data_IF_499681221423
#
_entry.id   IF_499681221423
#
_cell.length_a   1.000
_cell.length_b   1.000
_cell.length_c   1.000
_cell.angle_alpha   90.00
_cell.angle_beta   90.00
_cell.angle_gamma   90.00
#
_symmetry.space_group_name_H-M   'P 1'
#
loop_
_entity.id
_entity.type
_entity.pdbx_description
1 polymer ?
#
# COMPACT_ATOMS: atom_id res chain seq x y z
N UNK A 1 19.16 29.25 17.94
CA UNK A 1 18.99 29.38 16.73
C UNK A 1 18.19 30.78 17.15
N UNK A 2 18.27 31.98 16.40
CA UNK A 2 17.75 33.45 16.68
C UNK A 2 16.10 33.31 17.02
N UNK A 3 15.49 34.42 17.39
CA UNK A 3 14.04 34.46 17.85
C UNK A 3 13.31 34.81 16.39
N UNK A 4 13.89 35.37 15.08
CA UNK A 4 13.35 35.58 14.21
C UNK A 4 13.26 34.23 13.45
N UNK A 5 14.83 33.17 13.25
CA UNK A 5 14.96 31.90 12.89
C UNK A 5 13.67 31.11 13.34
N UNK A 6 13.65 31.17 14.84
CA UNK A 6 12.71 30.15 15.31
C UNK A 6 11.37 31.11 14.73
N UNK A 7 10.38 31.99 14.66
CA UNK A 7 9.46 32.05 14.03
C UNK A 7 9.36 31.98 12.69
N UNK A 8 10.08 32.17 11.59
CA UNK A 8 10.12 31.76 10.24
C UNK A 8 10.00 30.16 10.05
N UNK A 9 10.88 29.19 10.98
CA UNK A 9 10.71 27.89 10.71
C UNK A 9 9.15 27.34 11.59
N UNK A 10 8.27 28.28 12.27
CA UNK A 10 7.09 27.56 12.70
C UNK A 10 6.11 28.03 11.53
N UNK A 11 6.63 28.93 10.78
CA UNK A 11 5.43 29.23 9.79
C UNK A 11 5.73 28.17 8.58
N UNK A 12 7.26 28.29 8.03
CA UNK A 12 7.71 27.01 7.09
C UNK A 12 6.69 26.10 8.16
N UNK A 13 7.02 25.28 8.73
CA UNK A 13 6.30 23.93 8.97
C UNK A 13 4.66 23.60 9.35
N UNK A 14 4.43 25.56 9.85
CA UNK A 14 2.88 25.41 9.28
C UNK A 14 2.36 24.97 8.01
N UNK A 15 3.27 26.17 6.70
CA UNK A 15 2.81 25.65 5.84
C UNK A 15 2.49 24.57 5.17
N UNK A 16 3.22 23.91 5.33
CA UNK A 16 4.21 22.29 5.12
C UNK A 16 2.59 21.73 5.75
N UNK A 17 2.37 21.71 6.93
CA UNK A 17 1.06 20.94 6.95
C UNK A 17 -0.18 21.43 7.03
N UNK A 18 -0.49 22.56 6.27
CA UNK A 18 -1.79 23.12 5.84
C UNK A 18 -1.98 22.85 4.07
N UNK A 19 -0.62 22.63 3.71
CA UNK A 19 -0.38 22.31 2.26
C UNK A 19 -1.63 21.10 1.84
N UNK A 20 -1.23 19.86 2.39
CA UNK A 20 -1.98 18.99 2.00
C UNK A 20 -3.49 19.06 2.39
N UNK A 21 -4.42 20.22 3.38
CA UNK A 21 -5.33 20.41 3.49
C UNK A 21 -6.16 21.21 2.41
N UNK A 22 -5.68 21.93 1.34
CA UNK A 22 -6.00 22.94 0.50
C UNK A 22 -5.28 22.01 -0.60
N UNK A 23 -5.06 21.61 -1.00
CA UNK A 23 -4.38 20.95 -2.41
C UNK A 23 -3.93 19.54 -2.53
N UNK A 24 -4.89 19.10 -1.89
CA UNK A 24 -4.87 17.28 -1.61
C UNK A 24 -4.56 16.45 -3.02
N UNK A 25 -5.24 17.41 -4.04
CA UNK A 25 -5.21 16.56 -4.77
C UNK A 25 -4.04 16.89 -5.90
N UNK A 26 -3.13 18.09 -5.31
CA UNK A 26 -1.86 18.30 -6.21
C UNK A 26 -0.65 16.87 -6.14
N UNK A 27 -0.02 16.73 -6.79
CA UNK A 27 1.19 15.94 -6.71
C UNK A 27 2.07 16.34 -5.20
N UNK A 28 2.33 17.39 -4.63
CA UNK A 28 3.20 17.85 -3.65
C UNK A 28 1.96 17.40 -2.24
N UNK A 29 0.69 17.55 -2.24
CA UNK A 29 -0.04 17.60 -1.61
C UNK A 29 -0.35 16.04 -1.47
N UNK A 30 -0.43 15.58 -2.55
CA UNK A 30 -0.45 13.93 -2.27
C UNK A 30 0.76 13.21 -2.06
N UNK A 31 2.15 13.63 -2.09
CA UNK A 31 2.83 13.26 -1.95
C UNK A 31 3.23 13.21 0.16
N UNK A 32 2.85 14.66 0.64
CA UNK A 32 3.06 14.89 1.70
C UNK A 32 1.83 13.98 2.57
N UNK A 33 0.60 13.58 1.84
CA UNK A 33 -0.35 12.55 2.76
C UNK A 33 0.06 11.08 2.85
N UNK A 34 1.27 11.12 1.50
CA UNK A 34 1.32 9.12 1.35
C UNK A 34 2.51 9.26 3.03
N UNK A 35 2.68 10.23 3.46
CA UNK A 35 3.38 10.22 4.90
C UNK A 35 3.22 10.96 5.76
N UNK A 36 1.52 10.96 6.15
CA UNK A 36 0.63 11.07 6.78
C UNK A 36 1.42 10.69 8.43
N UNK A 37 1.90 9.69 8.86
CA UNK A 37 2.44 9.14 9.84
C UNK A 37 3.54 10.02 10.30
N UNK A 38 4.17 10.62 9.75
CA UNK A 38 5.41 11.18 9.92
C UNK A 38 4.78 12.70 10.22
N UNK A 39 3.69 13.40 9.28
CA UNK A 39 3.35 14.46 9.51
C UNK A 39 2.99 14.37 10.92
N UNK A 40 2.04 13.49 11.70
CA UNK A 40 1.68 13.73 12.76
C UNK A 40 2.59 13.29 14.04
N UNK A 41 3.69 12.69 13.42
CA UNK A 41 4.63 13.11 14.28
C UNK A 41 5.40 13.85 14.73
N UNK A 42 5.85 14.79 13.43
CA UNK A 42 6.37 16.15 13.53
C UNK A 42 5.47 17.12 14.29
N UNK A 43 3.98 16.83 14.05
CA UNK A 43 3.41 18.26 14.51
C UNK A 43 3.56 18.37 16.20
N UNK A 44 3.54 16.44 16.22
CA UNK A 44 3.55 16.27 18.06
C UNK A 44 4.67 16.73 18.21
N UNK A 45 6.10 16.58 18.27
CA UNK A 45 6.92 17.09 18.50
C UNK A 45 6.75 18.61 18.27
N UNK A 46 6.09 19.31 17.32
CA UNK A 46 6.40 20.70 17.16
C UNK A 46 5.53 20.93 18.59
N UNK A 47 4.50 20.50 18.63
CA UNK A 47 3.35 20.65 20.10
C UNK A 47 3.80 20.93 21.24
N UNK A 48 5.12 19.78 21.44
CA UNK A 48 5.70 19.53 22.74
C UNK A 48 6.63 20.61 22.54
N UNK A 49 7.38 20.62 21.97
CA UNK A 49 8.66 21.92 22.10
C UNK A 49 7.72 23.72 21.93
N UNK A 50 6.68 23.79 21.76
CA UNK A 50 6.07 25.32 21.57
C UNK A 50 5.75 25.05 23.03
N UNK A 51 5.20 24.29 23.85
CA UNK A 51 4.59 23.75 24.76
C UNK A 51 5.68 24.15 26.44
N UNK A 52 7.08 23.60 26.00
CA UNK A 52 8.17 23.99 26.47
C UNK A 52 8.56 25.30 26.78
N UNK A 53 8.50 26.11 25.67
CA UNK A 53 8.59 27.50 25.06
C UNK A 53 7.56 28.34 25.95
N UNK A 54 6.54 27.93 25.71
CA UNK A 54 5.02 28.42 26.34
C UNK A 54 4.98 28.85 27.92
N UNK A 55 5.35 27.62 28.56
CA UNK A 55 5.89 27.48 30.37
C UNK A 55 6.86 28.29 30.81
N UNK A 56 8.00 28.25 29.88
CA UNK A 56 9.31 28.96 30.38
C UNK A 56 8.99 30.38 29.99
N UNK A 57 7.97 31.15 28.95
CA UNK A 57 7.51 32.31 29.20
C UNK A 57 6.18 32.60 30.31
N UNK A 58 5.58 31.77 31.17
CA UNK A 58 5.21 32.33 31.70
C UNK A 58 5.72 33.03 33.12
N UNK A 59 7.34 32.30 32.88
CA UNK A 59 8.19 32.32 34.52
C UNK A 59 8.26 33.92 34.98
N UNK A 60 8.33 34.40 36.13
CA UNK A 60 8.29 36.22 36.09
C UNK A 60 9.89 36.22 35.69
N UNK A 61 10.34 37.31 35.28
CA UNK A 61 11.46 37.87 34.91
C UNK A 61 11.91 37.56 33.28
N UNK A 62 10.28 36.83 32.21
CA UNK A 62 11.09 36.37 31.28
C UNK A 62 11.14 37.50 30.21
N UNK A 63 12.40 37.06 29.19
CA UNK A 63 12.46 38.97 28.91
C UNK A 63 11.71 38.92 27.68
N UNK A 64 10.94 38.01 27.11
CA UNK A 64 10.01 38.08 25.68
C UNK A 64 8.28 38.33 26.19
N UNK A 65 7.65 38.73 26.73
CA UNK A 65 6.40 38.08 26.79
C UNK A 65 5.53 38.35 25.93
N UNK A 66 6.02 39.65 24.63
CA UNK A 66 5.31 39.59 23.52
C UNK A 66 4.74 38.68 22.87
N UNK A 67 5.44 37.71 22.46
CA UNK A 67 5.65 35.93 21.58
C UNK A 67 4.76 35.20 22.57
N UNK A 68 4.24 35.45 23.39
CA UNK A 68 3.43 34.63 24.28
C UNK A 68 2.25 34.40 23.48
N UNK A 69 1.39 35.16 22.70
CA UNK A 69 0.13 34.57 21.83
C UNK A 69 0.50 33.92 20.71
N UNK A 70 1.53 34.47 19.60
CA UNK A 70 2.44 33.59 18.82
C UNK A 70 2.66 32.28 19.40
N UNK A 71 3.10 31.95 20.34
CA UNK A 71 3.55 30.48 20.68
C UNK A 71 1.89 29.90 21.22
N UNK A 72 1.25 30.63 22.01
CA UNK A 72 -0.07 29.66 21.84
C UNK A 72 -1.05 29.07 20.45
N UNK A 73 -1.09 30.45 20.26
CA UNK A 73 -1.65 29.75 18.68
C UNK A 73 -0.68 28.87 17.72
N UNK A 74 0.77 28.81 17.91
CA UNK A 74 1.67 27.58 17.31
C UNK A 74 1.08 26.42 18.21
N UNK A 75 0.66 26.52 19.43
CA UNK A 75 0.37 25.15 20.04
C UNK A 75 -0.55 24.76 19.90
N UNK A 76 -1.47 25.92 19.55
CA UNK A 76 -3.16 24.84 18.98
C UNK A 76 -2.63 24.90 17.88
N UNK A 77 -2.75 25.19 16.81
CA UNK A 77 -2.25 24.97 15.13
C UNK A 77 -1.44 23.41 15.23
N UNK A 78 -0.39 23.27 16.04
CA UNK A 78 0.12 21.89 16.20
C UNK A 78 -0.45 20.61 16.72
N UNK A 79 -1.04 21.01 17.51
CA UNK A 79 -2.26 20.29 18.04
C UNK A 79 -3.07 19.40 17.44
N UNK A 80 -3.61 20.90 16.18
CA UNK A 80 -5.19 20.40 15.68
C UNK A 80 -3.99 19.81 15.15
N UNK A 81 -2.87 19.87 14.12
CA UNK A 81 -3.03 19.10 13.08
C UNK A 81 -2.48 18.02 13.80
N UNK A 82 -1.57 17.54 15.14
CA UNK A 82 -1.90 16.10 15.49
C UNK A 82 -2.69 15.50 15.61
N UNK A 83 -3.94 15.85 16.12
CA UNK A 83 -5.14 15.14 16.37
C UNK A 83 -5.65 15.14 15.72
N UNK A 84 -6.02 15.63 14.26
CA UNK A 84 -6.74 15.43 13.22
C UNK A 84 -5.72 14.31 11.81
N UNK A 85 -4.48 14.62 11.68
CA UNK A 85 -3.62 13.28 11.37
C UNK A 85 -3.51 12.53 12.11
N UNK A 86 -4.00 12.34 13.46
CA UNK A 86 -3.89 11.11 14.20
C UNK A 86 -5.32 10.06 13.87
N UNK A 87 -6.10 11.04 13.71
CA UNK A 87 -7.80 10.62 13.64
C UNK A 87 -8.13 9.63 12.33
N UNK A 88 -7.02 10.72 11.02
CA UNK A 88 -7.18 10.06 9.96
C UNK A 88 -6.52 8.50 9.81
N UNK A 89 -5.09 8.55 10.77
CA UNK A 89 -4.97 7.13 10.63
C UNK A 89 -5.33 6.17 11.64
N UNK A 90 -6.27 6.56 11.99
CA UNK A 90 -6.46 5.51 12.87
C UNK A 90 -8.01 5.26 12.48
N UNK A 91 -8.49 6.16 11.81
CA UNK A 91 -10.13 5.53 11.23
C UNK A 91 -9.51 4.60 10.17
N UNK A 92 -8.46 4.34 9.81
CA UNK A 92 -7.92 3.45 8.60
C UNK A 92 -8.21 2.05 9.21
N UNK A 93 -7.42 1.84 10.64
CA UNK A 93 -7.35 0.64 10.88
C UNK A 93 -8.43 -0.16 11.73
N UNK A 94 -8.97 -0.84 11.31
CA UNK A 94 -10.18 -1.68 12.06
C UNK A 94 -9.37 -2.67 12.72
N UNK A 95 -10.34 -3.19 14.21
CA UNK A 95 -9.32 -3.68 15.28
C UNK A 95 -10.59 -5.60 14.56
N UNK A 96 -11.32 -5.67 14.56
CA UNK A 96 -11.88 -6.69 14.03
C UNK A 96 -11.53 -7.80 13.57
N UNK A 97 -10.67 -9.17 14.27
CA UNK A 97 -10.46 -10.13 14.44
C UNK A 97 -11.78 -11.37 14.05
N UNK A 98 -12.17 -11.59 13.25
CA UNK A 98 -12.71 -12.62 13.28
C UNK A 98 -12.34 -14.11 13.33
N UNK A 99 -12.07 -15.16 14.13
CA UNK A 99 -11.55 -16.51 13.72
C UNK A 99 -12.81 -16.95 13.07
N UNK A 100 -12.15 -17.81 12.38
CA UNK A 100 -12.31 -18.34 11.36
C UNK A 100 -12.24 -20.08 11.52
N UNK A 101 -13.38 -21.15 10.93
CA UNK A 101 -13.39 -22.06 11.30
C UNK A 101 -12.56 -22.70 9.95
N UNK A 102 -11.63 -23.73 10.36
CA UNK A 102 -10.95 -24.51 9.86
C UNK A 102 -11.90 -25.27 8.27
N UNK A 103 -12.23 -24.57 7.28
CA UNK A 103 -12.26 -25.30 6.32
C UNK A 103 -11.35 -25.81 4.88
N UNK A 104 -11.65 -27.00 4.50
CA UNK A 104 -11.24 -27.68 3.48
C UNK A 104 -10.73 -26.61 2.01
N UNK A 105 -9.12 -26.66 1.58
CA UNK A 105 -9.28 -25.42 0.45
C UNK A 105 -8.77 -24.50 0.89
N UNK A 106 -7.91 -24.90 1.16
CA UNK A 106 -7.00 -23.39 1.95
C UNK A 106 -5.59 -23.63 0.71
N UNK A 107 -5.45 -21.93 0.30
CA UNK A 107 -4.48 -21.37 -0.50
C UNK A 107 -3.81 -20.19 0.29
N UNK A 108 -2.34 -20.55 0.50
CA UNK A 108 -2.10 -19.99 0.67
C UNK A 108 -1.07 -19.13 -0.23
N UNK A 109 -0.96 -17.59 -0.04
CA UNK A 109 -0.21 -16.78 -1.29
C UNK A 109 0.61 -15.98 -0.64
N UNK A 110 1.62 -15.61 -1.50
CA UNK A 110 2.89 -14.95 -1.58
C UNK A 110 2.74 -13.52 -2.40
N UNK A 111 2.33 -12.67 -2.18
CA UNK A 111 2.19 -11.48 -3.03
C UNK A 111 3.37 -10.65 -2.71
N UNK A 112 4.15 -10.34 -3.62
CA UNK A 112 5.29 -9.01 -3.68
C UNK A 112 5.98 -8.41 -4.94
N UNK A 113 6.13 -7.22 -4.24
CA UNK A 113 6.81 -6.55 -4.96
C UNK A 113 8.51 -6.96 -5.14
N UNK A 114 8.76 -7.36 -6.60
CA UNK A 114 10.36 -8.01 -6.37
C UNK A 114 11.49 -7.32 -6.40
N UNK A 115 10.80 -6.34 -6.70
CA UNK A 115 11.89 -4.83 -7.33
C UNK A 115 12.82 -5.08 -8.64
N UNK A 116 12.37 -4.28 -9.53
CA UNK A 116 12.95 -5.04 -11.00
C UNK A 116 14.43 -5.35 -11.22
N UNK A 117 15.20 -4.72 -10.46
CA UNK A 117 16.79 -4.97 -10.24
C UNK A 117 16.88 -5.64 -9.56
N UNK A 118 16.29 -6.83 -8.66
CA UNK A 118 16.34 -7.55 -7.82
C UNK A 118 17.48 -8.67 -8.12
N UNK A 119 18.26 -8.90 -7.45
CA UNK A 119 19.48 -10.33 -8.16
C UNK A 119 19.37 -11.11 -6.81
N UNK A 120 18.90 -11.23 -5.77
CA UNK A 120 19.00 -12.12 -4.66
C UNK A 120 18.14 -13.27 -5.06
N UNK A 121 18.83 -13.83 -6.26
CA UNK A 121 17.27 -15.48 -6.47
C UNK A 121 17.63 -16.15 -5.64
N UNK A 122 18.75 -16.46 -4.97
CA UNK A 122 18.90 -17.49 -3.54
C UNK A 122 18.16 -17.63 -3.12
N UNK A 123 18.12 -16.38 -1.78
CA UNK A 123 17.41 -15.75 -1.13
C UNK A 123 15.93 -15.64 -1.31
N UNK A 124 15.18 -15.24 -2.43
CA UNK A 124 13.87 -15.73 -2.87
C UNK A 124 14.06 -16.93 -3.14
N UNK A 125 14.57 -17.34 -3.63
CA UNK A 125 14.29 -19.38 -3.67
C UNK A 125 14.21 -19.75 -2.30
N UNK A 126 14.91 -19.53 -0.99
CA UNK A 126 14.49 -19.75 0.14
C UNK A 126 13.62 -19.56 1.01
N UNK A 127 13.41 -18.17 0.44
CA UNK A 127 12.07 -17.59 1.06
C UNK A 127 10.82 -18.18 1.03
N UNK A 128 10.33 -18.94 -0.03
CA UNK A 128 10.03 -18.94 -1.47
C UNK A 128 9.53 -20.85 -0.60
N UNK A 129 10.86 -21.39 -0.17
CA UNK A 129 10.74 -23.01 0.23
C UNK A 129 10.31 -22.58 1.69
N UNK A 130 10.88 -21.70 2.01
CA UNK A 130 10.79 -21.87 3.58
C UNK A 130 9.18 -21.41 4.17
N UNK A 131 8.53 -20.35 2.93
CA UNK A 131 6.93 -20.28 3.28
C UNK A 131 5.77 -21.50 2.72
N UNK A 132 6.66 -21.76 1.52
CA UNK A 132 5.89 -23.00 0.88
C UNK A 132 4.47 -22.43 0.36
N UNK A 133 4.37 -21.15 -0.04
CA UNK A 133 3.10 -20.87 -0.64
C UNK A 133 2.37 -21.54 -1.64
N UNK A 134 0.96 -21.70 -1.98
CA UNK A 134 0.27 -22.70 -3.06
C UNK A 134 0.58 -21.56 -4.41
N UNK A 135 0.96 -20.42 -4.21
CA UNK A 135 0.80 -19.37 -5.26
C UNK A 135 1.46 -18.42 -4.95
N UNK A 136 1.94 -17.69 -5.88
CA UNK A 136 3.38 -16.72 -6.01
C UNK A 136 2.14 -15.84 -7.04
N UNK A 137 2.35 -14.56 -6.45
CA UNK A 137 2.34 -13.03 -7.10
C UNK A 137 3.05 -11.97 -6.89
N UNK A 138 3.66 -12.27 -8.31
CA UNK A 138 4.69 -11.27 -8.21
C UNK A 138 4.30 -9.90 -9.08
N UNK A 139 4.86 -8.45 -8.62
CA UNK A 139 4.41 -7.55 -9.47
C UNK A 139 5.83 -7.25 -9.57
N UNK A 140 6.55 -6.05 -10.75
CA UNK A 140 8.24 -6.18 -11.30
C UNK A 140 8.87 -7.18 -11.85
N UNK A 141 8.28 -8.47 -12.23
CA UNK A 141 9.17 -9.43 -12.23
C UNK A 141 9.19 -9.29 -13.31
N UNK A 142 10.68 -9.71 -13.56
CA UNK A 142 11.45 -9.41 -15.32
C UNK A 142 11.70 -10.40 -16.03
N UNK A 143 12.52 -10.29 -17.31
CA UNK A 143 13.08 -11.52 -18.01
C UNK A 143 14.52 -11.72 -17.06
N UNK A 144 15.43 -11.23 -16.36
CA UNK A 144 16.46 -11.32 -15.23
C UNK A 144 16.06 -12.76 -14.77
N UNK A 145 14.53 -12.07 -13.61
CA UNK A 145 13.92 -13.01 -12.72
C UNK A 145 13.79 -14.35 -13.69
N UNK A 146 12.57 -14.43 -14.40
CA UNK A 146 12.86 -15.77 -15.10
C UNK A 146 14.07 -16.25 -15.21
N UNK A 147 14.57 -15.81 -16.22
CA UNK A 147 16.14 -16.52 -16.26
C UNK A 147 16.39 -17.29 -15.13
N UNK A 148 16.30 -16.36 -14.12
CA UNK A 148 17.47 -17.02 -13.23
C UNK A 148 16.66 -18.23 -12.06
N UNK A 149 15.40 -18.12 -12.25
CA UNK A 149 14.07 -18.95 -11.32
C UNK A 149 13.03 -19.59 -11.76
N UNK A 150 13.37 -19.82 -13.51
CA UNK A 150 12.42 -20.53 -14.62
C UNK A 150 12.57 -22.00 -13.80
N UNK A 151 13.57 -22.96 -13.59
CA UNK A 151 13.79 -24.04 -13.21
C UNK A 151 13.20 -24.16 -12.15
N UNK A 152 13.53 -23.81 -11.08
CA UNK A 152 12.96 -23.82 -9.78
C UNK A 152 11.13 -23.48 -9.53
N UNK A 153 10.99 -22.41 -10.07
CA UNK A 153 9.07 -22.20 -10.42
C UNK A 153 8.88 -23.08 -11.06
N UNK A 154 8.96 -23.79 -12.87
CA UNK A 154 8.32 -24.72 -13.13
C UNK A 154 8.28 -25.60 -12.27
N UNK A 155 9.30 -26.53 -11.45
CA UNK A 155 9.53 -27.58 -10.80
C UNK A 155 8.32 -27.46 -9.60
N UNK A 156 8.07 -26.36 -9.46
CA UNK A 156 7.18 -26.57 -8.07
C UNK A 156 5.96 -25.51 -8.25
N UNK A 157 6.02 -24.93 -9.56
CA UNK A 157 4.84 -24.33 -9.88
C UNK A 157 4.17 -24.31 -11.41
N UNK A 158 4.07 -25.20 -11.68
CA UNK A 158 3.74 -25.25 -13.47
C UNK A 158 2.65 -24.57 -14.05
N UNK A 159 1.96 -23.85 -12.64
CA UNK A 159 0.90 -22.99 -13.81
C UNK A 159 0.94 -21.76 -13.72
N UNK A 160 0.93 -21.06 -14.87
CA UNK A 160 1.34 -19.55 -14.60
C UNK A 160 -0.14 -18.46 -15.61
N UNK A 161 0.28 -17.43 -15.00
CA UNK A 161 -1.13 -16.73 -16.23
C UNK A 161 -0.43 -16.00 -17.34
N UNK A 162 0.44 -16.50 -18.02
CA UNK A 162 1.34 -16.07 -19.32
C UNK A 162 1.84 -17.34 -20.33
N UNK A 163 1.38 -17.91 -20.97
CA UNK A 163 1.58 -18.99 -21.98
C UNK A 163 3.27 -18.17 -23.12
N UNK A 164 3.17 -16.87 -23.35
CA UNK A 164 4.18 -16.00 -24.05
C UNK A 164 4.94 -15.21 -23.62
N UNK A 165 5.68 -15.53 -23.15
CA UNK A 165 7.20 -14.51 -22.55
C UNK A 165 7.87 -13.61 -23.54
N UNK A 166 7.39 -12.38 -22.89
CA UNK A 166 8.19 -11.46 -23.96
C UNK A 166 9.53 -10.90 -23.17
N UNK A 167 10.62 -10.94 -23.64
CA UNK A 167 11.81 -10.14 -23.38
C UNK A 167 11.95 -9.12 -23.57
N UNK A 168 11.25 -8.19 -22.02
CA UNK A 168 11.32 -6.65 -21.95
C UNK A 168 10.30 -6.77 -20.68
N UNK A 169 9.05 -7.49 -20.57
CA UNK A 169 8.10 -7.49 -19.52
C UNK A 169 8.84 -7.11 -18.31
N UNK A 170 7.94 -6.28 -17.81
CA UNK A 170 8.67 -5.65 -15.71
C UNK A 170 7.03 -5.75 -15.52
N UNK A 171 5.93 -6.94 -15.21
CA UNK A 171 4.67 -6.84 -15.38
C UNK A 171 4.68 -7.96 -14.06
N UNK A 172 2.82 -8.09 -13.94
CA UNK A 172 2.52 -8.84 -12.80
C UNK A 172 2.74 -10.55 -13.33
N UNK A 173 3.60 -11.57 -12.78
CA UNK A 173 3.17 -12.97 -12.77
C UNK A 173 2.84 -13.35 -11.75
N UNK A 174 1.85 -14.94 -12.13
CA UNK A 174 1.55 -15.68 -10.93
C UNK A 174 2.41 -17.14 -11.63
N UNK A 175 2.69 -18.02 -9.98
CA UNK A 175 2.86 -19.17 -10.04
C UNK A 175 2.42 -19.81 -9.32
N UNK A 176 1.75 -21.07 -9.88
CA UNK A 176 0.34 -21.86 -8.74
C UNK A 176 1.37 -23.02 -9.21
N UNK A 177 0.62 -23.98 -7.89
CA UNK A 177 0.54 -24.89 -7.43
C UNK A 177 -0.43 -25.60 -8.45
N UNK A 178 -1.87 -24.86 -8.60
CA UNK A 178 -3.08 -25.78 -8.96
C UNK A 178 -3.74 -24.71 -10.27
N UNK A 179 -4.00 -25.32 -11.13
CA UNK A 179 -4.49 -24.66 -12.43
C UNK A 179 -5.45 -23.63 -12.10
N UNK A 180 -4.72 -22.61 -12.78
CA UNK A 180 -5.70 -21.05 -13.38
C UNK A 180 -5.83 -21.30 -14.35
N UNK A 181 -7.14 -20.18 -14.59
CA UNK A 181 -7.47 -19.83 -15.62
C UNK A 181 -7.33 -18.73 -15.90
N UNK A 182 -6.26 -18.01 -17.11
CA UNK A 182 -6.33 -16.92 -17.49
C UNK A 182 -7.50 -15.77 -17.76
N UNK A 183 -7.46 -14.70 -17.36
CA UNK A 183 -8.57 -13.89 -17.93
C UNK A 183 -7.96 -12.32 -18.20
N UNK A 184 -7.18 -12.46 -19.23
CA UNK A 184 -6.22 -11.34 -19.08
C UNK A 184 -6.84 -10.44 -20.37
N UNK A 185 -7.03 -11.38 -21.28
CA UNK A 185 -7.50 -10.97 -22.54
C UNK A 185 -8.71 -9.79 -22.81
N UNK A 186 -9.54 -9.85 -21.58
CA UNK A 186 -10.54 -8.71 -21.13
C UNK A 186 -10.13 -7.81 -20.71
N UNK A 187 -8.86 -7.24 -20.34
CA UNK A 187 -8.04 -6.13 -20.29
C UNK A 187 -7.94 -5.14 -21.03
N UNK A 188 -7.82 -3.59 -20.47
CA UNK A 188 -7.69 -2.54 -21.91
C UNK A 188 -5.92 -2.38 -21.69
N UNK A 189 -5.79 -2.53 -23.05
CA UNK A 189 -4.47 -2.85 -23.64
C UNK A 189 -3.25 -2.17 -22.87
N UNK A 190 -3.47 -0.95 -22.89
CA UNK A 190 -2.83 -0.22 -21.65
C UNK A 190 -2.45 0.03 -20.48
N UNK A 191 -2.97 -1.42 -20.28
CA UNK A 191 -2.87 -1.34 -18.84
C UNK A 191 -1.82 -3.19 -18.39
N UNK A 192 -0.67 -2.96 -19.31
CA UNK A 192 0.34 -4.26 -19.37
C UNK A 192 0.99 -4.43 -17.67
N UNK A 193 0.36 -4.03 -16.89
CA UNK A 193 1.15 -4.31 -15.34
C UNK A 193 -0.40 -4.88 -14.80
N UNK A 194 -1.07 -5.43 -15.41
CA UNK A 194 -2.20 -6.19 -15.16
C UNK A 194 -2.45 -8.00 -15.17
N UNK A 195 -2.53 -8.62 -13.53
CA UNK A 195 -2.93 -9.95 -13.67
C UNK A 195 -4.26 -9.87 -13.81
N UNK A 196 -5.53 -10.77 -14.71
CA UNK A 196 -6.32 -11.10 -14.27
C UNK A 196 -6.78 -12.78 -14.40
N UNK A 197 -7.00 -13.31 -13.53
CA UNK A 197 -7.06 -14.94 -13.59
C UNK A 197 -8.17 -15.35 -12.50
N UNK A 198 -8.84 -16.43 -12.86
CA UNK A 198 -9.58 -17.21 -12.16
C UNK A 198 -8.63 -19.01 -11.30
N UNK A 199 -8.94 -19.00 -10.05
CA UNK A 199 -8.69 -20.35 -9.67
C UNK A 199 -9.64 -21.04 -9.20
N UNK A 200 -9.97 -22.17 -10.52
CA UNK A 200 -11.40 -23.05 -9.29
C UNK A 200 -10.93 -24.33 -8.44
N UNK A 201 -11.74 -23.74 -7.09
CA UNK A 201 -11.34 -24.70 -6.28
C UNK A 201 -12.70 -25.42 -5.71
N UNK A 202 -13.53 -26.85 -6.26
CA UNK A 202 -14.52 -27.06 -5.71
C UNK A 202 -15.55 -26.65 -6.51
N UNK A 203 -15.93 -26.45 -5.75
CA UNK A 203 -17.15 -25.40 -5.66
C UNK A 203 -17.32 -23.99 -6.01
N UNK A 204 -16.03 -23.94 -5.91
CA UNK A 204 -16.00 -22.03 -6.00
C UNK A 204 -15.06 -21.94 -6.88
N UNK A 205 -14.71 -20.78 -7.40
CA UNK A 205 -14.05 -19.93 -8.34
C UNK A 205 -14.46 -19.11 -7.65
N UNK A 206 -12.39 -18.28 -7.18
CA UNK A 206 -11.64 -17.15 -7.25
C UNK A 206 -11.54 -16.73 -8.12
N UNK A 207 -11.93 -15.29 -8.49
CA UNK A 207 -11.33 -14.16 -9.83
C UNK A 207 -9.99 -13.23 -8.46
N UNK A 208 -9.53 -13.47 -9.35
CA UNK A 208 -8.07 -12.32 -8.57
C UNK A 208 -7.42 -11.52 -9.87
N UNK A 209 -7.43 -10.65 -8.83
CA UNK A 209 -6.94 -8.89 -9.52
C UNK A 209 -5.17 -8.95 -9.68
N UNK A 210 -4.23 -9.28 -10.12
CA UNK A 210 -3.18 -8.82 -9.95
C UNK A 210 -2.58 -7.68 -10.00
N UNK A 211 -2.48 -5.90 -9.15
CA UNK A 211 -2.58 -4.76 -9.69
C UNK A 211 -1.12 -4.08 -9.55
N UNK A 212 -0.69 -3.28 -10.18
CA UNK A 212 0.88 -2.71 -9.72
C UNK A 212 0.80 -1.56 -10.82
N UNK A 213 -0.07 -0.06 -10.37
CA UNK A 213 -0.03 1.25 -10.53
C UNK A 213 1.37 1.69 -11.07
N UNK A 214 1.69 2.89 -11.26
CA UNK A 214 2.91 3.41 -11.42
C UNK A 214 3.33 4.13 -10.17
N UNK A 215 4.47 4.31 -9.95
CA UNK A 215 5.16 5.03 -9.39
C UNK A 215 5.40 6.42 -9.11
N UNK A 216 4.45 7.13 -7.94
CA UNK A 216 4.64 8.38 -8.07
C UNK A 216 6.17 9.50 -8.02
N UNK A 217 7.07 8.60 -8.50
CA UNK A 217 8.33 9.62 -8.38
C UNK A 217 8.52 10.80 -9.04
N UNK A 218 7.39 11.01 -10.10
CA UNK A 218 7.52 12.05 -10.79
C UNK A 218 6.03 12.42 -11.12
N UNK A 219 6.22 13.75 -11.98
CA UNK A 219 4.73 14.47 -11.86
C UNK A 219 4.14 13.52 -12.96
N UNK A 220 4.95 13.26 -14.16
CA UNK A 220 4.33 12.38 -15.07
C UNK A 220 3.69 10.73 -14.59
N UNK A 221 4.29 10.18 -13.77
CA UNK A 221 4.26 8.98 -13.18
C UNK A 221 3.12 9.20 -12.19
N UNK A 222 2.97 10.31 -11.39
CA UNK A 222 1.85 10.65 -10.89
C UNK A 222 0.58 10.52 -11.44
N UNK A 223 0.50 11.39 -12.48
CA UNK A 223 -0.65 11.31 -13.75
C UNK A 223 -0.94 10.11 -14.00
N UNK A 224 -0.05 9.20 -14.55
CA UNK A 224 -0.29 7.92 -15.36
C UNK A 224 -0.70 7.21 -13.67
N UNK A 225 -0.46 6.83 -12.65
CA UNK A 225 -0.73 6.52 -11.02
C UNK A 225 -2.30 6.38 -11.35
N UNK A 226 -2.13 7.72 -11.40
CA UNK A 226 -4.51 8.36 -11.57
C UNK A 226 -4.51 7.90 -12.12
N UNK A 227 -4.72 7.25 -13.93
CA UNK A 227 -5.18 7.41 -15.06
C UNK A 227 -4.93 5.36 -14.49
N UNK A 228 -4.16 4.54 -13.72
CA UNK A 228 -4.25 3.53 -13.84
C UNK A 228 -5.50 3.34 -12.68
N UNK A 229 -5.40 3.85 -11.80
CA UNK A 229 -6.50 3.82 -10.70
C UNK A 229 -7.88 4.02 -11.21
N UNK A 230 -8.29 5.05 -12.25
CA UNK A 230 -9.42 5.30 -12.84
C UNK A 230 -9.73 4.33 -13.90
N UNK A 231 -9.00 3.38 -14.46
CA UNK A 231 -9.27 2.73 -15.36
C UNK A 231 -9.74 1.62 -14.65
N UNK A 232 -8.91 1.00 -13.21
CA UNK A 232 -9.18 0.21 -12.65
C UNK A 232 -10.51 -0.24 -11.72
N UNK A 233 -10.91 1.28 -11.48
CA UNK A 233 -12.06 1.40 -11.23
C UNK A 233 -13.59 1.68 -12.40
N UNK A 234 -13.03 2.03 -13.46
CA UNK A 234 -14.01 2.17 -14.60
C UNK A 234 -14.30 -0.02 -14.53
N UNK A 235 -13.28 -0.40 -15.24
CA UNK A 235 -13.24 -1.66 -15.46
C UNK A 235 -14.29 -2.52 -14.47
N UNK A 236 -13.76 -2.31 -13.24
CA UNK A 236 -14.25 -3.11 -11.95
C UNK A 236 -16.08 -3.19 -12.02
N UNK A 237 -16.03 -1.25 -12.44
CA UNK A 237 -17.81 -0.97 -12.23
C UNK A 237 -18.58 -1.52 -13.43
N UNK A 238 -17.98 -1.97 -14.33
CA UNK A 238 -18.16 -2.19 -15.25
C UNK A 238 -19.05 -3.78 -15.43
N UNK A 239 -18.30 -4.68 -14.94
CA UNK A 239 -18.59 -5.79 -14.48
C UNK A 239 -19.28 -6.24 -13.21
N UNK A 240 -19.77 -5.09 -12.41
CA UNK A 240 -20.17 -5.86 -11.37
C UNK A 240 -21.80 -6.45 -11.36
N UNK A 241 -22.48 -6.25 -12.10
CA UNK A 241 -23.79 -6.73 -12.78
C UNK A 241 -23.63 -8.12 -12.97
N UNK A 242 -22.27 -8.54 -13.36
CA UNK A 242 -22.11 -9.90 -13.79
C UNK A 242 -21.49 -10.91 -12.73
N UNK A 243 -20.92 -9.96 -12.11
CA UNK A 243 -20.02 -10.60 -10.59
C UNK A 243 -20.66 -10.89 -9.44
N UNK A 244 -22.26 -10.54 -9.40
CA UNK A 244 -22.80 -10.90 -8.26
C UNK A 244 -22.69 -11.71 -7.12
N UNK A 245 -22.11 -12.75 -7.64
CA UNK A 245 -21.77 -13.99 -7.28
C UNK A 245 -20.48 -14.70 -7.54
N UNK A 246 -19.49 -13.85 -7.02
CA UNK A 246 -18.03 -14.53 -7.36
C UNK A 246 -17.47 -13.73 -6.25
N UNK A 247 -16.32 -14.83 -5.88
CA UNK A 247 -15.31 -14.87 -4.92
C UNK A 247 -14.12 -13.55 -5.53
N UNK A 248 -13.90 -12.59 -5.02
CA UNK A 248 -12.81 -12.18 -5.61
C UNK A 248 -11.79 -11.66 -4.69
N UNK A 249 -10.73 -11.24 -5.18
CA UNK A 249 -9.60 -10.88 -4.38
C UNK A 249 -8.84 -9.73 -5.38
N UNK A 250 -8.32 -8.98 -4.94
CA UNK A 250 -7.99 -7.20 -5.47
C UNK A 250 -6.66 -7.89 -4.40
N UNK A 251 -5.37 -8.10 -5.40
CA UNK A 251 -3.58 -7.68 -4.50
C UNK A 251 -2.79 -6.89 -5.09
N UNK A 252 -2.90 -5.90 -4.79
CA UNK A 252 -2.11 -4.72 -5.20
C UNK A 252 -0.89 -4.31 -4.79
N UNK A 253 -0.15 -3.62 -5.20
CA UNK A 253 0.85 -2.40 -5.31
C UNK A 253 0.11 -1.38 -5.68
N UNK A 254 -1.10 -0.49 -5.10
CA UNK A 254 -1.49 0.16 -5.64
C UNK A 254 -0.44 2.12 -5.97
N UNK A 255 0.48 1.94 -5.15
CA UNK A 255 1.44 2.82 -5.11
C UNK A 255 0.86 4.34 -4.58
N UNK A 256 -0.07 4.20 -3.66
CA UNK A 256 -0.79 4.77 -3.04
C UNK A 256 -1.24 4.90 -1.53
N UNK A 257 -0.86 5.26 -0.52
CA UNK A 257 -1.57 5.03 1.15
C UNK A 257 -2.73 4.84 1.44
N UNK A 258 -3.22 4.04 2.48
CA UNK A 258 -4.35 4.49 2.61
C UNK A 258 -5.38 6.39 3.34
N UNK A 259 -4.24 6.94 3.18
CA UNK A 259 -4.86 8.10 3.44
C UNK A 259 -4.35 9.50 2.04
N UNK A 260 -4.10 8.43 1.09
CA UNK A 260 -3.99 9.42 -0.03
C UNK A 260 -5.40 10.04 -0.36
N UNK A 261 -4.96 11.18 -1.22
CA UNK A 261 -6.52 11.62 -1.68
C UNK A 261 -7.35 10.76 -2.35
N UNK A 262 -6.77 10.03 -3.11
CA UNK A 262 -6.91 9.03 -4.54
C UNK A 262 -7.50 7.34 -3.73
N UNK A 263 -7.40 7.36 -2.64
CA UNK A 263 -7.86 5.98 -2.29
C UNK A 263 -9.22 6.20 -1.54
N UNK A 264 -9.95 6.86 -1.70
CA UNK A 264 -11.48 6.86 -1.49
C UNK A 264 -12.34 6.69 -2.46
N UNK A 265 -11.63 6.99 -3.58
CA UNK A 265 -12.16 6.01 -5.14
C UNK A 265 -11.99 4.97 -5.31
N UNK A 266 -10.69 4.81 -5.09
CA UNK A 266 -10.53 2.79 -4.88
C UNK A 266 -11.46 2.14 -3.80
N UNK A 267 -11.45 2.60 -2.62
CA UNK A 267 -12.88 2.07 -1.37
C UNK A 267 -14.27 2.18 -1.69
N UNK A 268 -14.74 3.69 -2.30
CA UNK A 268 -16.03 3.38 -2.83
C UNK A 268 -16.15 2.45 -4.31
N UNK A 269 -15.20 2.21 -5.02
CA UNK A 269 -15.19 1.27 -6.41
C UNK A 269 -15.60 -0.16 -6.14
N UNK A 270 -14.78 -0.60 -4.82
CA UNK A 270 -14.59 -1.72 -4.12
C UNK A 270 -15.68 -1.63 -3.00
N UNK A 271 -16.25 -1.48 -2.48
CA UNK A 271 -16.60 -1.00 -1.09
C UNK A 271 -18.11 -1.85 -0.89
N UNK A 272 -18.60 -2.10 -2.03
CA UNK A 272 -19.87 -3.04 -1.94
C UNK A 272 -19.23 -4.27 -2.12
N UNK A 273 -18.23 -4.32 -2.48
CA UNK A 273 -18.16 -5.69 -2.58
C UNK A 273 -16.75 -6.38 -1.61
N UNK A 274 -15.79 -5.74 -1.40
CA UNK A 274 -14.59 -6.01 -1.19
C UNK A 274 -14.38 -5.18 0.12
N UNK A 275 -13.93 -6.60 0.92
CA UNK A 275 -13.22 -5.72 2.49
C UNK A 275 -11.69 -5.54 2.73
N UNK A 276 -11.46 -4.48 3.00
CA UNK A 276 -9.86 -4.01 3.10
C UNK A 276 -9.23 -5.15 4.05
N UNK A 277 -8.52 -5.86 4.07
CA UNK A 277 -7.63 -7.23 4.61
C UNK A 277 -6.81 -5.95 5.52
N UNK A 278 -5.93 -5.37 4.32
CA UNK A 278 -4.38 -5.21 5.15
C UNK A 278 -4.74 -3.55 6.15
N UNK A 279 -6.26 -3.11 6.09
CA UNK A 279 -6.45 -2.43 7.36
C UNK A 279 -6.49 -3.26 8.86
N UNK A 280 -6.76 -4.43 8.61
CA UNK A 280 -6.80 -5.08 9.81
C UNK A 280 -5.45 -5.24 10.99
N UNK A 281 -4.00 -4.65 10.12
CA UNK A 281 -2.88 -4.83 10.70
C UNK A 281 -2.25 -3.17 11.13
N UNK A 282 -2.47 -3.15 12.04
CA UNK A 282 -2.25 -1.39 12.26
C UNK A 282 -0.46 -1.26 12.05
N UNK A 283 -0.10 -0.37 11.43
CA UNK A 283 1.23 0.18 11.07
C UNK A 283 2.21 -0.86 9.94
N UNK A 284 1.14 -1.34 9.59
CA UNK A 284 1.63 -2.09 8.22
C UNK A 284 2.59 -0.82 7.37
N UNK A 285 3.39 -1.40 7.44
CA UNK A 285 4.70 -0.41 5.99
C UNK A 285 5.15 -1.38 5.09
N UNK A 286 4.41 -1.50 3.95
CA UNK A 286 5.16 -2.79 2.90
C UNK A 286 6.11 -1.97 2.15
N UNK A 287 6.39 -0.69 2.20
CA UNK A 287 7.81 0.06 1.23
C UNK A 287 8.43 0.66 2.05
N UNK A 288 9.92 0.23 1.51
CA UNK A 288 10.77 1.27 2.52
C UNK A 288 11.74 2.20 1.75
N UNK A 289 12.18 3.51 1.80
CA UNK A 289 12.84 4.02 0.94
C UNK A 289 14.11 4.02 1.14
N UNK A 290 15.03 3.67 -0.45
CA UNK A 290 16.18 3.05 -0.25
C UNK A 290 17.15 3.84 0.45
N UNK A 291 17.24 5.03 0.26
CA UNK A 291 17.84 5.84 0.89
C UNK A 291 17.95 6.51 2.32
N UNK A 292 16.69 6.35 3.09
CA UNK A 292 15.96 7.15 3.54
C UNK A 292 15.43 5.67 4.63
N UNK A 293 16.18 5.16 5.02
CA UNK A 293 15.88 3.89 6.08
C UNK A 293 14.67 3.70 6.78
N UNK A 294 14.12 4.47 7.53
CA UNK A 294 13.65 5.40 8.45
C UNK A 294 11.49 5.79 7.63
N UNK A 295 12.12 6.07 6.39
CA UNK A 295 10.64 6.51 5.08
C UNK A 295 10.08 5.07 4.86
N UNK A 296 8.95 4.96 5.18
CA UNK A 296 8.31 3.87 5.70
C UNK A 296 6.87 4.42 4.44
N UNK A 297 5.74 3.43 3.76
CA UNK A 297 4.99 3.55 3.39
C UNK A 297 4.09 2.21 3.24
N UNK A 298 2.80 2.38 3.32
CA UNK A 298 1.75 1.23 3.04
C UNK A 298 1.26 1.44 1.81
N UNK A 299 1.53 0.80 0.64
CA UNK A 299 1.29 1.14 -0.52
C UNK A 299 0.47 -0.19 -1.21
N UNK A 300 1.11 -1.33 -0.33
CA UNK A 300 0.77 -2.81 -1.06
C UNK A 300 -0.75 -3.27 -0.38
N UNK A 301 -1.39 -3.35 -1.06
CA UNK A 301 -3.06 -3.77 -0.12
C UNK A 301 -4.06 -4.91 -0.33
N UNK A 302 -4.59 -5.85 0.12
CA UNK A 302 -5.74 -6.60 -0.09
C UNK A 302 -6.79 -6.55 0.20
N UNK A 303 -7.30 -6.84 -0.67
CA UNK A 303 -9.02 -6.59 -0.38
C UNK A 303 -9.41 -7.98 -1.02
N UNK A 304 -10.61 -8.60 -0.86
CA UNK A 304 -11.09 -9.94 -0.60
C UNK A 304 -12.95 -9.54 -0.59
N UNK A 305 -13.46 -10.62 -1.14
CA UNK A 305 -15.22 -10.55 -0.97
C UNK A 305 -15.53 -10.74 0.37
N UNK A 306 -16.69 -10.66 1.09
CA UNK A 306 -17.04 -10.71 2.56
C UNK A 306 -17.13 -12.58 2.55
N UNK A 307 -17.32 -13.20 1.46
CA UNK A 307 -17.51 -14.61 1.42
C UNK A 307 -15.92 -14.95 1.73
N UNK A 308 -14.97 -14.72 1.48
CA UNK A 308 -13.58 -15.14 1.29
C UNK A 308 -12.97 -14.97 2.65
N UNK A 309 -12.52 -15.90 3.26
CA UNK A 309 -11.76 -15.44 4.80
C UNK A 309 -10.20 -15.42 5.13
N UNK A 310 -9.68 -14.08 5.06
CA UNK A 310 -7.87 -14.04 5.28
C UNK A 310 -7.73 -14.72 6.52
N UNK A 311 -6.72 -15.62 6.83
CA UNK A 311 -6.22 -16.32 7.81
C UNK A 311 -4.79 -15.76 7.41
N UNK A 312 -3.56 -15.73 8.61
CA UNK A 312 -2.32 -15.60 9.06
C UNK A 312 -1.84 -14.46 7.86
N UNK A 313 -2.31 -13.58 7.46
CA UNK A 313 -1.97 -12.27 7.26
C UNK A 313 -1.15 -11.82 7.61
N UNK A 314 0.34 -11.48 7.05
CA UNK A 314 1.27 -10.89 7.52
C UNK A 314 2.62 -10.09 6.59
N UNK A 315 3.16 -9.42 7.08
CA UNK A 315 4.16 -8.38 6.18
C UNK A 315 5.21 -9.74 6.51
N UNK A 316 6.32 -9.57 5.22
CA UNK A 316 7.81 -10.38 6.03
C UNK A 316 8.20 -10.07 5.07
N UNK A 317 9.85 -9.96 5.32
CA UNK A 317 10.81 -9.41 3.95
C UNK A 317 10.96 -9.73 2.37
N UNK A 318 10.77 -9.43 1.86
CA UNK A 318 11.32 -9.62 0.54
C UNK A 318 12.71 -9.29 0.05
N UNK A 319 13.92 -10.49 -0.11
CA UNK A 319 14.67 -10.33 0.02
C UNK A 319 15.38 -9.77 -1.20
N UNK A 320 15.52 -8.71 -1.03
CA UNK A 320 16.37 -7.93 -2.13
C UNK A 320 16.06 -6.31 -2.93
N UNK A 321 14.37 -6.80 -2.41
CA UNK A 321 13.25 -5.53 -2.37
C UNK A 321 13.29 -4.46 -1.77
N UNK A 322 12.53 -3.32 -1.94
CA UNK A 322 12.48 -2.15 -0.95
C UNK A 322 11.20 -2.61 -0.38
N UNK A 323 10.07 -3.41 -1.27
CA UNK A 323 8.87 -4.00 -0.56
C UNK A 323 9.03 -5.20 0.44
N UNK A 324 8.10 -5.57 1.43
CA UNK A 324 7.94 -6.71 2.16
C UNK A 324 6.81 -7.41 1.57
N UNK A 325 7.08 -8.75 0.99
CA UNK A 325 6.16 -9.18 0.99
C UNK A 325 4.67 -9.58 1.68
N UNK A 326 3.21 -9.54 1.19
CA UNK A 326 2.68 -10.05 2.11
C UNK A 326 2.03 -11.75 1.59
N UNK A 327 2.28 -12.24 3.03
CA UNK A 327 1.54 -13.42 3.03
C UNK A 327 0.53 -13.77 3.75
N UNK A 328 -0.18 -14.71 2.84
CA UNK A 328 -1.51 -14.79 3.61
C UNK A 328 -2.27 -15.99 3.26
N UNK A 329 -3.62 -16.78 3.86
CA UNK A 329 -3.88 -17.82 3.49
C UNK A 329 -5.75 -17.27 3.29
N UNK A 330 -6.29 -17.48 1.85
CA UNK A 330 -7.66 -17.80 1.44
C UNK A 330 -8.42 -19.44 1.89
N UNK A 331 -9.68 -18.54 2.46
CA UNK A 331 -10.10 -20.05 2.75
C UNK A 331 -11.87 -19.90 1.78
N UNK A 332 -12.22 -20.01 0.87
CA UNK A 332 -13.59 -19.87 0.52
C UNK A 332 -14.99 -20.21 1.18
#
# INVERSE_FOLDING_TARGET
MNQSGMIASSFILIFILLFPLFFPXSYVGELLLSFLPYLAVISGMAMIVVLIFLRKSMKPGYRLPSLRPFRALSFLMFSFFFFWYSRNINHFYTTQIQPSQVQSXNITILFANIHKDNISYDAIRNLISKTNPDMLMFVEFTDHHYDNLKDFLQSSYPYTNTTTWSKKFVGSMVFSKYPIINRADDFPQXMRRYGYFSLPLSXHEIYFYLVHTSSPDSYNHFVMRNDHLTTLVTDFSKHESDRKHEDITVVXDFNITPWSYYYPILSQAFSXELENMTSRLPFLFTWRAKYFPFLFAHIDHLRTSQSLHIQNLKAIDMPGSDHQALLFTITP
#
